data_IF_693274125544
#
_entry.id   IF_693274125544
#
_cell.length_a   1.000
_cell.length_b   1.000
_cell.length_c   1.000
_cell.angle_alpha   90.00
_cell.angle_beta   90.00
_cell.angle_gamma   90.00
#
_symmetry.space_group_name_H-M   'P 1'
#
loop_
_entity.id
_entity.type
_entity.pdbx_description
1 polymer ?
2 non-polymer ?
3 non-polymer ?
4 water ?
#
# COMPACT_ATOMS: atom_id res chain seq x y z
N UNK A 5 -9.04 -17.92 -18.76
CA UNK A 5 -8.88 -16.56 -19.26
C UNK A 5 -7.44 -16.05 -18.86
N UNK A 6 -7.14 -14.85 -18.37
CA UNK A 6 -5.72 -14.54 -18.06
C UNK A 6 -5.43 -14.19 -16.59
N UNK A 7 -4.18 -14.53 -16.20
CA UNK A 7 -3.51 -14.36 -14.89
C UNK A 7 -2.05 -13.95 -15.16
N UNK A 8 -1.63 -12.80 -14.60
CA UNK A 8 -0.28 -12.25 -14.70
C UNK A 8 0.19 -12.07 -13.26
N UNK A 9 1.47 -12.24 -13.10
CA UNK A 9 2.15 -12.10 -11.86
C UNK A 9 3.07 -10.95 -12.05
N UNK A 10 3.27 -10.19 -10.99
CA UNK A 10 4.15 -9.04 -10.93
C UNK A 10 5.08 -9.29 -9.73
N UNK A 11 6.33 -9.46 -10.06
CA UNK A 11 7.36 -9.73 -9.13
C UNK A 11 7.71 -8.44 -8.40
N UNK A 12 7.71 -8.43 -7.07
CA UNK A 12 8.06 -7.24 -6.29
C UNK A 12 9.42 -7.38 -5.62
N UNK A 13 9.99 -6.23 -5.28
CA UNK A 13 11.24 -6.08 -4.58
C UNK A 13 10.95 -5.55 -3.20
N UNK A 14 11.50 -6.20 -2.19
CA UNK A 14 11.28 -5.78 -0.85
C UNK A 14 12.47 -4.93 -0.46
N UNK A 15 12.21 -3.70 -0.11
CA UNK A 15 13.26 -2.86 0.37
C UNK A 15 13.00 -2.65 1.84
N UNK A 16 13.77 -3.33 2.65
CA UNK A 16 13.66 -3.19 4.07
C UNK A 16 12.34 -3.33 4.75
N UNK A 17 11.46 -4.14 4.17
CA UNK A 17 10.16 -4.37 4.74
C UNK A 17 9.32 -3.14 4.73
N UNK A 18 9.77 -2.15 4.03
CA UNK A 18 9.01 -0.95 4.08
C UNK A 18 8.59 -0.42 2.74
N UNK A 19 9.20 -0.99 1.68
CA UNK A 19 8.87 -0.57 0.31
C UNK A 19 8.85 -1.78 -0.52
N UNK A 20 7.69 -2.07 -1.08
CA UNK A 20 7.47 -3.21 -1.97
C UNK A 20 7.14 -2.66 -3.34
N UNK A 21 8.03 -2.79 -4.30
CA UNK A 21 7.78 -2.23 -5.63
C UNK A 21 8.03 -3.18 -6.77
N UNK A 22 7.38 -2.88 -7.86
CA UNK A 22 7.50 -3.68 -9.06
C UNK A 22 7.65 -2.72 -10.23
N UNK A 23 7.69 -3.30 -11.45
CA UNK A 23 7.85 -2.50 -12.66
C UNK A 23 6.76 -2.46 -13.69
N UNK A 24 6.61 -1.29 -14.30
CA UNK A 24 5.63 -1.04 -15.35
C UNK A 24 6.35 -0.37 -16.44
N UNK A 25 5.77 -0.41 -17.64
CA UNK A 25 6.37 0.21 -18.81
C UNK A 25 5.40 1.20 -19.36
N UNK A 26 5.93 2.36 -19.70
CA UNK A 26 5.11 3.42 -20.23
C UNK A 26 5.59 3.99 -21.55
N UNK A 27 4.66 4.21 -22.41
CA UNK A 27 5.07 4.80 -23.67
C UNK A 27 5.51 3.75 -24.61
N UNK A 28 5.88 4.22 -25.78
CA UNK A 28 6.33 3.40 -26.88
C UNK A 28 7.52 4.10 -27.51
N UNK A 29 8.72 3.49 -27.43
CA UNK A 29 9.08 2.22 -26.75
C UNK A 29 8.87 2.38 -25.25
N UNK A 30 8.63 1.31 -24.53
CA UNK A 30 8.36 1.43 -23.09
C UNK A 30 9.48 2.07 -22.26
N UNK A 31 9.12 2.92 -21.28
CA UNK A 31 9.97 3.58 -20.29
C UNK A 31 9.58 2.90 -18.97
N UNK A 32 10.56 2.30 -18.30
CA UNK A 32 10.37 1.55 -17.09
C UNK A 32 10.51 2.26 -15.80
N UNK A 33 9.50 2.01 -14.97
CA UNK A 33 9.43 2.65 -13.69
C UNK A 33 9.13 1.66 -12.64
N UNK A 34 9.59 1.91 -11.41
CA UNK A 34 9.35 1.08 -10.29
C UNK A 34 8.25 1.80 -9.53
N UNK A 35 7.20 1.09 -9.21
CA UNK A 35 6.11 1.71 -8.54
C UNK A 35 5.59 0.82 -7.46
N UNK A 36 4.95 1.46 -6.50
CA UNK A 36 4.32 0.76 -5.40
C UNK A 36 2.90 0.61 -5.90
N UNK A 37 2.22 -0.47 -5.58
CA UNK A 37 0.85 -0.66 -6.01
C UNK A 37 0.10 -0.40 -4.75
N UNK A 38 -0.59 0.70 -4.70
CA UNK A 38 -1.31 1.11 -3.49
C UNK A 38 -2.80 0.93 -3.47
N UNK A 39 -3.36 0.10 -2.55
CA UNK A 39 -4.80 -0.04 -2.54
C UNK A 39 -5.49 1.14 -1.85
N UNK A 40 -4.68 2.10 -1.45
CA UNK A 40 -5.24 3.28 -0.72
C UNK A 40 -5.48 4.47 -1.62
N UNK A 41 -5.15 4.34 -2.91
CA UNK A 41 -5.38 5.45 -3.80
C UNK A 41 -5.70 4.98 -5.21
N UNK A 42 -6.00 5.91 -6.10
CA UNK A 42 -6.36 5.37 -7.41
C UNK A 42 -5.67 6.01 -8.60
N UNK A 43 -4.80 6.96 -8.37
CA UNK A 43 -4.14 7.53 -9.52
C UNK A 43 -2.81 6.86 -9.79
N UNK A 44 -2.30 7.04 -11.03
CA UNK A 44 -1.00 6.60 -11.54
C UNK A 44 -0.16 7.85 -11.73
N UNK A 45 1.08 7.80 -11.30
CA UNK A 45 1.96 8.94 -11.48
C UNK A 45 3.38 8.42 -11.54
N UNK A 46 4.25 9.19 -12.16
CA UNK A 46 5.66 8.90 -12.33
C UNK A 46 6.36 10.25 -12.41
N UNK A 47 7.63 10.29 -12.24
CA UNK A 47 8.17 11.58 -12.36
C UNK A 47 8.35 12.00 -13.82
N UNK A 48 8.22 13.29 -14.01
CA UNK A 48 8.36 13.88 -15.30
C UNK A 48 9.70 14.52 -15.60
N UNK A 49 9.95 14.62 -16.87
CA UNK A 49 11.16 15.28 -17.40
C UNK A 49 11.12 16.77 -17.12
N UNK A 50 9.92 17.33 -17.06
CA UNK A 50 9.67 18.73 -16.80
C UNK A 50 9.83 19.07 -15.30
N UNK A 51 10.37 18.12 -14.51
CA UNK A 51 10.62 18.30 -13.07
C UNK A 51 11.96 19.01 -12.88
N UNK A 52 12.01 20.07 -12.07
CA UNK A 52 13.27 20.74 -11.86
C UNK A 52 14.19 20.07 -10.86
N UNK A 53 15.50 20.11 -11.20
CA UNK A 53 16.59 19.60 -10.41
C UNK A 53 16.61 20.43 -9.10
N UNK A 54 15.81 21.50 -9.13
CA UNK A 54 15.59 22.40 -8.02
C UNK A 54 14.61 21.67 -7.06
N UNK A 55 14.53 20.32 -7.24
CA UNK A 55 13.78 19.19 -6.58
C UNK A 55 14.69 17.98 -6.73
N UNK A 56 15.40 17.67 -5.65
CA UNK A 56 16.38 16.62 -5.54
C UNK A 56 15.89 15.22 -5.83
N UNK A 57 14.67 14.97 -5.36
CA UNK A 57 14.04 13.69 -5.56
C UNK A 57 14.03 13.38 -7.07
N UNK A 58 13.74 14.40 -7.89
CA UNK A 58 13.75 14.27 -9.34
C UNK A 58 15.17 14.01 -9.86
N UNK A 59 16.21 14.37 -9.12
CA UNK A 59 17.51 14.08 -9.68
C UNK A 59 17.92 12.63 -9.46
N UNK A 60 17.30 12.03 -8.44
CA UNK A 60 17.62 10.68 -8.02
C UNK A 60 16.65 9.55 -8.40
N UNK A 61 15.64 9.87 -9.23
CA UNK A 61 14.62 8.95 -9.71
C UNK A 61 14.49 9.02 -11.22
N UNK A 62 13.93 7.96 -11.83
CA UNK A 62 13.73 7.87 -13.27
C UNK A 62 12.64 8.88 -13.75
N UNK A 63 12.89 9.59 -14.83
CA UNK A 63 11.97 10.57 -15.28
C UNK A 63 11.37 10.24 -16.62
N UNK A 64 10.11 10.39 -16.68
CA UNK A 64 9.45 10.13 -17.89
C UNK A 64 9.54 11.24 -18.95
N UNK A 65 10.02 10.85 -20.15
CA UNK A 65 10.20 11.74 -21.33
C UNK A 65 9.06 11.66 -22.36
N UNK A 66 8.10 12.55 -22.31
CA UNK A 66 7.03 12.39 -23.28
C UNK A 66 7.48 12.41 -24.72
N UNK A 67 8.39 13.30 -25.01
CA UNK A 67 8.85 13.39 -26.33
C UNK A 67 9.47 12.13 -26.84
N UNK A 68 9.65 11.14 -26.02
CA UNK A 68 10.26 9.97 -26.59
C UNK A 68 9.27 8.88 -26.82
N UNK A 69 8.01 9.21 -26.73
CA UNK A 69 7.00 8.17 -26.96
C UNK A 69 6.05 8.60 -28.08
N UNK A 70 5.78 7.65 -28.94
CA UNK A 70 4.90 7.78 -30.09
C UNK A 70 3.47 7.75 -29.74
N UNK A 71 3.16 7.03 -28.66
CA UNK A 71 1.82 6.91 -28.20
C UNK A 71 1.35 8.02 -27.26
N UNK A 72 2.28 8.88 -26.75
CA UNK A 72 1.90 9.96 -25.86
C UNK A 72 0.86 10.82 -26.52
N UNK A 73 -0.17 11.15 -25.76
CA UNK A 73 -1.27 12.01 -26.14
C UNK A 73 -1.43 12.93 -24.94
N UNK A 74 -1.14 14.18 -25.21
CA UNK A 74 -1.18 15.32 -24.31
C UNK A 74 -2.55 15.65 -23.82
N UNK A 75 -2.61 16.01 -22.52
CA UNK A 75 -3.80 16.42 -21.80
C UNK A 75 -3.45 17.71 -21.11
N UNK A 76 -2.56 17.66 -20.15
CA UNK A 76 -2.15 18.89 -19.51
C UNK A 76 -2.99 19.41 -18.37
N UNK A 77 -4.12 18.77 -18.05
CA UNK A 77 -4.90 19.28 -16.90
C UNK A 77 -4.03 19.13 -15.62
N UNK A 78 -3.96 20.20 -14.79
CA UNK A 78 -3.16 20.16 -13.54
C UNK A 78 -3.66 19.09 -12.54
N UNK A 79 -2.79 18.61 -11.69
CA UNK A 79 -3.13 17.57 -10.77
C UNK A 79 -2.34 17.71 -9.46
N UNK A 80 -3.03 17.63 -8.32
CA UNK A 80 -2.37 17.73 -7.05
C UNK A 80 -2.77 16.52 -6.26
N UNK A 81 -1.81 15.75 -5.76
CA UNK A 81 -2.17 14.59 -4.99
C UNK A 81 -1.57 14.61 -3.61
N UNK A 82 -2.46 14.83 -2.63
CA UNK A 82 -2.15 14.88 -1.23
C UNK A 82 -2.27 13.47 -0.59
N UNK A 83 -1.16 12.89 -0.17
CA UNK A 83 -1.20 11.61 0.49
C UNK A 83 -1.06 11.80 2.03
N UNK A 84 -1.18 10.71 2.82
CA UNK A 84 -1.00 10.79 4.26
C UNK A 84 0.36 11.39 4.50
N UNK A 85 1.30 10.93 3.70
CA UNK A 85 2.65 11.39 3.75
C UNK A 85 3.10 11.87 2.37
N UNK A 86 3.26 13.17 2.16
CA UNK A 86 3.72 13.53 0.83
C UNK A 86 2.59 14.04 -0.06
N UNK A 87 2.91 15.06 -0.76
CA UNK A 87 2.02 15.70 -1.69
C UNK A 87 2.79 15.83 -2.96
N UNK A 88 2.16 15.48 -4.10
CA UNK A 88 2.81 15.57 -5.41
C UNK A 88 1.82 16.25 -6.30
N UNK A 89 2.40 16.99 -7.24
CA UNK A 89 1.75 17.82 -8.25
C UNK A 89 2.40 17.70 -9.60
N UNK A 90 1.54 17.92 -10.59
CA UNK A 90 2.01 17.87 -11.96
C UNK A 90 0.83 17.96 -12.87
N UNK A 91 0.94 17.44 -14.07
CA UNK A 91 -0.19 17.52 -14.95
C UNK A 91 -0.45 16.18 -15.56
N UNK A 92 -1.66 16.03 -15.93
CA UNK A 92 -2.19 14.81 -16.50
C UNK A 92 -1.75 14.52 -17.93
N UNK A 93 -1.57 13.26 -18.17
CA UNK A 93 -1.17 12.84 -19.46
C UNK A 93 -1.58 11.45 -19.85
N UNK A 94 -1.58 11.19 -21.15
CA UNK A 94 -1.99 9.89 -21.56
C UNK A 94 -1.07 9.11 -22.46
N UNK A 95 -0.92 7.80 -22.20
CA UNK A 95 -0.03 6.95 -23.05
C UNK A 95 -0.30 5.50 -22.71
N UNK A 96 0.38 4.54 -23.33
CA UNK A 96 0.07 3.15 -22.96
C UNK A 96 0.97 2.68 -21.85
N UNK A 97 0.42 1.93 -20.92
CA UNK A 97 1.16 1.41 -19.79
C UNK A 97 0.96 -0.07 -19.81
N UNK A 98 1.98 -0.84 -19.51
CA UNK A 98 1.87 -2.29 -19.50
C UNK A 98 2.38 -2.77 -18.15
N UNK A 99 1.60 -3.55 -17.49
CA UNK A 99 1.98 -4.02 -16.23
C UNK A 99 1.64 -5.47 -16.28
N UNK A 100 2.57 -6.30 -15.94
CA UNK A 100 2.21 -7.69 -15.92
C UNK A 100 1.89 -8.33 -17.26
N UNK A 101 2.36 -7.73 -18.28
CA UNK A 101 2.12 -8.28 -19.56
C UNK A 101 0.82 -7.79 -20.23
N UNK A 102 0.01 -6.91 -19.61
CA UNK A 102 -1.24 -6.33 -20.08
C UNK A 102 -1.10 -4.84 -20.37
N UNK A 103 -1.36 -4.48 -21.62
CA UNK A 103 -1.23 -3.11 -22.08
C UNK A 103 -2.55 -2.42 -22.13
N UNK A 104 -2.62 -1.27 -21.51
CA UNK A 104 -3.82 -0.50 -21.51
C UNK A 104 -3.39 0.90 -21.85
N UNK A 105 -4.36 1.66 -22.28
CA UNK A 105 -4.12 3.06 -22.62
C UNK A 105 -4.56 3.80 -21.39
N UNK A 106 -3.62 4.43 -20.69
CA UNK A 106 -3.96 5.05 -19.44
C UNK A 106 -3.64 6.50 -19.24
N UNK A 107 -4.51 7.17 -18.45
CA UNK A 107 -4.31 8.56 -18.09
C UNK A 107 -3.48 8.56 -16.81
N UNK A 108 -2.30 9.20 -16.84
CA UNK A 108 -1.43 9.18 -15.67
C UNK A 108 -0.88 10.53 -15.40
N UNK A 109 -0.44 10.72 -14.21
CA UNK A 109 0.09 12.02 -13.99
C UNK A 109 1.60 12.06 -14.24
N UNK A 110 2.06 13.16 -14.82
CA UNK A 110 3.49 13.37 -14.99
C UNK A 110 3.84 14.35 -13.80
N UNK A 111 4.55 13.95 -12.70
CA UNK A 111 4.86 14.79 -11.50
C UNK A 111 5.96 15.81 -11.70
N UNK A 112 5.76 17.09 -11.34
CA UNK A 112 6.86 18.05 -11.58
C UNK A 112 7.31 18.69 -10.26
N UNK A 113 6.64 18.27 -9.19
CA UNK A 113 6.87 18.70 -7.84
C UNK A 113 6.78 17.45 -7.01
N UNK A 114 7.95 17.12 -6.47
CA UNK A 114 8.18 15.97 -5.63
C UNK A 114 9.08 16.37 -4.44
N UNK A 115 8.48 16.64 -3.28
CA UNK A 115 9.22 17.04 -2.07
C UNK A 115 10.28 16.04 -1.63
N UNK A 116 11.32 16.54 -1.01
CA UNK A 116 12.36 15.65 -0.54
C UNK A 116 11.85 14.75 0.54
N UNK A 117 11.10 15.32 1.47
CA UNK A 117 10.53 14.53 2.53
C UNK A 117 9.10 14.32 2.07
N UNK A 118 8.68 13.08 1.81
CA UNK A 118 9.33 11.79 1.99
C UNK A 118 9.95 11.20 0.75
N UNK A 119 9.81 11.82 -0.42
CA UNK A 119 10.39 11.19 -1.65
C UNK A 119 11.87 10.84 -1.72
N UNK A 120 12.76 11.46 -0.96
CA UNK A 120 14.17 11.04 -1.08
C UNK A 120 14.38 9.71 -0.36
N UNK A 121 13.40 9.30 0.43
CA UNK A 121 13.55 8.03 1.07
C UNK A 121 13.08 6.95 0.08
N UNK A 122 12.47 7.39 -1.00
CA UNK A 122 11.90 6.45 -1.92
C UNK A 122 12.75 5.61 -2.76
N UNK A 123 12.57 4.31 -2.72
CA UNK A 123 13.42 3.58 -3.67
C UNK A 123 12.71 3.37 -5.03
N UNK A 124 11.41 3.62 -5.07
CA UNK A 124 10.58 3.48 -6.24
C UNK A 124 10.51 4.81 -6.89
N UNK A 125 10.02 4.85 -8.12
CA UNK A 125 9.90 6.12 -8.80
C UNK A 125 8.48 6.69 -8.74
N UNK A 126 7.50 5.80 -8.69
CA UNK A 126 6.11 6.27 -8.67
C UNK A 126 5.18 5.25 -8.08
N UNK A 127 3.91 5.65 -8.19
CA UNK A 127 2.76 4.93 -7.69
C UNK A 127 1.70 4.57 -8.77
N UNK A 128 1.14 3.40 -8.61
CA UNK A 128 0.06 2.85 -9.45
C UNK A 128 -1.10 2.59 -8.47
N UNK A 129 -2.17 3.43 -8.40
CA UNK A 129 -3.28 3.19 -7.42
C UNK A 129 -4.20 2.04 -7.79
N UNK A 130 -4.49 1.16 -6.85
CA UNK A 130 -5.35 0.03 -7.15
C UNK A 130 -6.67 0.14 -6.49
N UNK A 131 -7.06 1.37 -6.21
CA UNK A 131 -8.33 1.63 -5.58
C UNK A 131 -9.43 1.79 -6.66
N UNK A 132 -10.56 2.39 -6.23
CA UNK A 132 -11.76 2.63 -7.00
C UNK A 132 -11.84 4.01 -7.59
N UNK A 133 -12.74 4.22 -8.50
CA UNK A 133 -12.78 5.52 -9.05
C UNK A 133 -13.23 6.62 -8.09
N UNK A 134 -13.91 6.25 -7.04
CA UNK A 134 -14.34 7.22 -6.06
C UNK A 134 -13.22 7.92 -5.30
N UNK A 135 -11.98 7.39 -5.36
CA UNK A 135 -10.80 7.97 -4.65
C UNK A 135 -9.82 8.71 -5.60
N UNK A 136 -10.16 8.58 -6.88
CA UNK A 136 -9.43 9.11 -8.01
C UNK A 136 -9.54 10.58 -8.17
N UNK A 137 -8.41 11.19 -7.96
CA UNK A 137 -8.39 12.59 -8.08
C UNK A 137 -8.65 12.91 -9.55
N UNK A 138 -9.49 13.87 -9.84
CA UNK A 138 -9.70 14.14 -11.23
C UNK A 138 -10.66 13.18 -11.91
N UNK A 139 -11.38 12.35 -11.15
CA UNK A 139 -12.32 11.41 -11.72
C UNK A 139 -11.75 10.55 -12.86
N UNK A 140 -10.42 10.50 -12.94
CA UNK A 140 -9.67 9.71 -13.93
C UNK A 140 -9.83 8.23 -13.66
N UNK A 141 -10.13 7.47 -14.71
CA UNK A 141 -10.32 6.03 -14.52
C UNK A 141 -9.10 5.23 -14.13
N UNK A 142 -9.20 4.53 -13.02
CA UNK A 142 -8.16 3.72 -12.47
C UNK A 142 -7.70 2.61 -13.42
N UNK A 143 -6.38 2.29 -13.34
CA UNK A 143 -5.73 1.31 -14.18
C UNK A 143 -6.41 -0.03 -14.15
N UNK A 144 -6.87 -0.44 -13.00
CA UNK A 144 -7.47 -1.74 -12.96
C UNK A 144 -8.82 -1.80 -13.60
N UNK A 145 -9.55 -0.74 -13.51
CA UNK A 145 -10.84 -0.74 -14.13
C UNK A 145 -10.59 -0.86 -15.60
N UNK A 146 -9.61 -0.13 -16.08
CA UNK A 146 -9.33 -0.25 -17.49
C UNK A 146 -8.90 -1.68 -17.81
N UNK A 147 -8.18 -2.30 -16.90
CA UNK A 147 -7.74 -3.65 -17.19
C UNK A 147 -8.91 -4.61 -17.34
N UNK A 148 -9.81 -4.44 -16.42
CA UNK A 148 -10.97 -5.23 -16.38
C UNK A 148 -11.70 -5.04 -17.70
N UNK A 149 -11.88 -3.79 -18.10
CA UNK A 149 -12.58 -3.45 -19.35
C UNK A 149 -12.06 -4.20 -20.58
N UNK A 150 -10.81 -4.42 -20.57
CA UNK A 150 -10.19 -5.12 -21.64
C UNK A 150 -10.72 -6.54 -21.72
N UNK A 151 -11.44 -6.92 -20.70
CA UNK A 151 -11.96 -8.27 -20.65
C UNK A 151 -10.90 -9.37 -20.84
N UNK A 152 -10.01 -9.59 -19.92
CA UNK A 152 -9.03 -10.62 -20.20
C UNK A 152 -8.65 -11.45 -18.99
N UNK A 153 -8.89 -10.99 -17.79
CA UNK A 153 -8.50 -11.82 -16.67
C UNK A 153 -9.47 -12.92 -16.38
N UNK A 154 -8.94 -13.98 -15.80
CA UNK A 154 -9.74 -15.10 -15.41
C UNK A 154 -10.84 -14.66 -14.48
N UNK A 155 -10.48 -13.73 -13.60
CA UNK A 155 -11.38 -13.17 -12.62
C UNK A 155 -11.00 -11.75 -12.25
N UNK A 156 -11.96 -11.00 -11.70
CA UNK A 156 -11.70 -9.64 -11.27
C UNK A 156 -11.24 -9.62 -9.85
N UNK A 157 -10.03 -10.07 -9.72
CA UNK A 157 -9.35 -10.19 -8.47
C UNK A 157 -7.89 -9.92 -8.70
N UNK A 158 -7.29 -9.45 -7.64
CA UNK A 158 -5.87 -9.17 -7.58
C UNK A 158 -5.44 -9.57 -6.14
N UNK A 159 -4.24 -10.18 -6.04
CA UNK A 159 -3.65 -10.69 -4.80
C UNK A 159 -2.28 -10.15 -4.57
N UNK A 160 -2.02 -9.88 -3.29
CA UNK A 160 -0.77 -9.39 -2.77
C UNK A 160 -0.02 -10.40 -1.89
N UNK A 161 1.25 -10.59 -2.16
CA UNK A 161 2.12 -11.46 -1.37
C UNK A 161 3.30 -10.54 -1.05
N UNK A 162 3.53 -10.23 0.24
CA UNK A 162 4.65 -9.44 0.69
C UNK A 162 5.56 -10.40 1.46
N UNK A 163 6.81 -10.52 1.08
CA UNK A 163 7.72 -11.37 1.75
C UNK A 163 8.44 -10.62 2.85
N UNK A 164 9.01 -11.46 3.74
CA UNK A 164 9.82 -11.07 4.89
C UNK A 164 11.21 -10.55 4.53
N UNK A 165 11.89 -11.15 3.67
N UNK A 172 12.31 -11.70 -5.32
CA UNK A 172 11.07 -12.25 -4.78
C UNK A 172 10.76 -11.82 -3.39
N UNK A 173 10.76 -10.51 -3.25
CA UNK A 173 10.49 -9.74 -2.07
C UNK A 173 8.99 -9.66 -2.01
N UNK A 174 8.38 -10.02 -3.14
CA UNK A 174 6.93 -10.00 -3.15
C UNK A 174 6.32 -10.45 -4.45
N UNK A 175 5.02 -10.47 -4.49
CA UNK A 175 4.40 -10.86 -5.73
C UNK A 175 2.93 -10.50 -5.77
N UNK A 176 2.51 -9.79 -6.82
CA UNK A 176 1.11 -9.41 -7.00
C UNK A 176 0.59 -10.26 -8.18
N UNK A 177 -0.59 -10.82 -8.05
CA UNK A 177 -1.17 -11.63 -9.09
C UNK A 177 -2.41 -10.95 -9.66
N UNK A 178 -2.43 -10.62 -10.93
CA UNK A 178 -3.59 -9.98 -11.47
C UNK A 178 -4.55 -11.03 -12.04
N UNK A 179 -5.77 -11.05 -11.55
CA UNK A 179 -6.77 -12.01 -12.01
C UNK A 179 -6.79 -13.34 -11.31
N UNK A 180 -6.20 -13.47 -10.11
CA UNK A 180 -6.17 -14.76 -9.36
C UNK A 180 -5.30 -14.73 -8.10
N UNK A 181 -4.87 -15.89 -7.55
CA UNK A 181 -4.02 -15.94 -6.40
C UNK A 181 -2.96 -16.99 -6.64
N UNK A 182 -1.94 -16.98 -5.85
CA UNK A 182 -0.94 -17.94 -6.03
C UNK A 182 -0.88 -18.62 -4.71
N UNK A 183 -1.26 -19.86 -4.84
CA UNK A 183 -1.36 -20.76 -3.74
C UNK A 183 -0.05 -21.24 -3.21
N UNK A 184 0.95 -21.11 -4.00
CA UNK A 184 2.21 -21.50 -3.48
C UNK A 184 2.60 -20.49 -2.36
N UNK A 185 1.78 -19.42 -2.10
CA UNK A 185 2.06 -18.40 -1.12
C UNK A 185 1.09 -18.21 0.01
N UNK A 186 0.26 -19.23 0.21
CA UNK A 186 -0.68 -19.17 1.32
C UNK A 186 -1.08 -20.53 1.70
N UNK A 187 -1.27 -20.69 2.98
CA UNK A 187 -1.67 -21.93 3.63
C UNK A 187 -3.13 -21.83 4.00
N UNK A 188 -3.84 -22.92 3.73
CA UNK A 188 -5.24 -23.06 4.01
C UNK A 188 -6.15 -22.29 3.05
N UNK A 189 -7.39 -22.07 3.52
CA UNK A 189 -8.41 -21.37 2.76
C UNK A 189 -8.42 -19.89 3.14
N UNK A 190 -9.10 -19.11 2.32
CA UNK A 190 -9.28 -17.69 2.50
C UNK A 190 -10.50 -17.42 3.37
N UNK A 191 -10.47 -16.29 4.06
CA UNK A 191 -11.55 -15.82 4.94
C UNK A 191 -11.90 -14.46 4.43
N UNK A 192 -13.17 -14.30 4.08
CA UNK A 192 -13.64 -13.12 3.45
C UNK A 192 -14.41 -12.19 4.27
N UNK A 193 -14.16 -10.93 4.01
CA UNK A 193 -14.84 -9.92 4.74
C UNK A 193 -15.37 -8.97 3.66
N UNK A 194 -16.66 -8.58 3.72
CA UNK A 194 -17.30 -7.72 2.76
C UNK A 194 -16.99 -6.28 2.91
N UNK A 195 -16.99 -5.67 1.76
CA UNK A 195 -16.74 -4.31 1.81
C UNK A 195 -17.91 -3.69 2.58
N UNK A 196 -17.55 -2.70 3.38
CA UNK A 196 -18.46 -1.99 4.26
C UNK A 196 -19.21 -0.97 3.44
N UNK A 197 -18.44 -0.28 2.62
CA UNK A 197 -18.89 0.73 1.65
C UNK A 197 -18.15 0.48 0.33
N UNK A 198 -18.80 0.77 -0.76
CA UNK A 198 -18.12 0.53 -2.00
C UNK A 198 -17.33 1.78 -2.37
N UNK A 199 -16.28 1.62 -3.16
CA UNK A 199 -15.45 2.77 -3.54
C UNK A 199 -14.16 2.87 -2.71
N UNK A 200 -13.96 2.01 -1.68
CA UNK A 200 -12.79 2.05 -0.84
C UNK A 200 -12.56 0.72 -0.22
N UNK A 201 -11.29 0.30 -0.22
CA UNK A 201 -11.07 -0.98 0.39
C UNK A 201 -11.09 -0.91 1.93
N UNK A 202 -12.27 -0.81 2.53
CA UNK A 202 -12.42 -0.75 3.96
C UNK A 202 -13.47 -1.75 4.42
N UNK A 203 -13.18 -2.40 5.53
CA UNK A 203 -14.01 -3.37 6.18
C UNK A 203 -14.13 -2.94 7.64
N UNK A 204 -15.01 -3.65 8.29
CA UNK A 204 -15.27 -3.39 9.67
C UNK A 204 -14.33 -4.24 10.52
N UNK A 205 -13.89 -3.71 11.66
CA UNK A 205 -13.03 -4.48 12.53
C UNK A 205 -13.79 -4.63 13.83
N UNK A 206 -13.63 -5.74 14.47
CA UNK A 206 -14.37 -5.84 15.68
C UNK A 206 -13.60 -5.70 17.00
N UNK A 207 -12.31 -5.39 17.01
CA UNK A 207 -11.56 -5.25 18.24
C UNK A 207 -10.13 -5.49 17.95
N UNK A 208 -9.29 -4.76 18.70
CA UNK A 208 -7.86 -4.85 18.69
C UNK A 208 -7.56 -5.37 20.11
N UNK A 209 -6.95 -6.52 20.27
CA UNK A 209 -6.65 -7.04 21.57
C UNK A 209 -5.17 -7.05 21.89
N UNK A 210 -4.81 -6.84 23.16
CA UNK A 210 -3.42 -6.92 23.56
C UNK A 210 -3.29 -8.14 24.45
N UNK A 211 -2.54 -9.11 24.02
CA UNK A 211 -2.45 -10.34 24.79
C UNK A 211 -3.81 -10.98 24.60
N UNK A 212 -4.56 -11.10 25.66
CA UNK A 212 -5.85 -11.69 25.45
C UNK A 212 -7.05 -10.78 25.75
N UNK A 213 -6.81 -9.50 25.96
CA UNK A 213 -7.77 -8.46 26.29
C UNK A 213 -8.04 -7.43 25.20
N UNK A 214 -9.32 -7.21 24.95
CA UNK A 214 -9.77 -6.26 23.97
C UNK A 214 -9.57 -4.88 24.57
N UNK A 215 -8.65 -4.07 23.99
CA UNK A 215 -8.33 -2.73 24.45
C UNK A 215 -8.89 -1.66 23.57
N UNK A 216 -8.93 -1.95 22.28
CA UNK A 216 -9.43 -0.90 21.44
C UNK A 216 -10.46 -1.44 20.54
N UNK A 217 -11.16 -0.50 19.92
CA UNK A 217 -12.17 -0.79 18.92
C UNK A 217 -13.18 -1.86 19.30
N UNK A 218 -13.67 -1.75 20.51
CA UNK A 218 -14.60 -2.75 21.03
C UNK A 218 -16.02 -2.77 20.59
N UNK A 219 -16.46 -1.63 20.06
CA UNK A 219 -17.78 -1.47 19.57
C UNK A 219 -17.69 -1.36 18.05
N UNK A 220 -16.51 -1.87 17.53
CA UNK A 220 -16.12 -1.96 16.11
C UNK A 220 -15.55 -0.67 15.56
N UNK A 221 -14.88 -0.81 14.46
CA UNK A 221 -14.25 0.33 13.85
C UNK A 221 -13.96 -0.05 12.43
N UNK A 222 -13.27 0.83 11.70
CA UNK A 222 -12.97 0.54 10.31
C UNK A 222 -11.55 0.33 10.07
N UNK A 223 -11.32 -0.59 9.18
CA UNK A 223 -9.97 -0.92 8.77
C UNK A 223 -9.71 -0.69 7.27
N UNK A 224 -8.77 0.19 6.83
CA UNK A 224 -8.59 0.26 5.40
C UNK A 224 -7.47 -0.73 5.12
N UNK A 225 -7.61 -1.63 4.13
CA UNK A 225 -6.52 -2.58 3.83
C UNK A 225 -5.61 -1.88 2.84
N UNK A 226 -4.48 -1.34 3.31
CA UNK A 226 -3.64 -0.50 2.38
C UNK A 226 -2.26 -1.04 2.09
N UNK A 227 -2.01 -1.46 0.86
CA UNK A 227 -0.74 -2.03 0.52
C UNK A 227 0.34 -1.01 0.35
N UNK A 228 -0.05 0.25 0.20
CA UNK A 228 0.95 1.22 0.01
C UNK A 228 1.34 1.95 1.29
N UNK A 229 0.92 1.44 2.46
CA UNK A 229 1.25 1.96 3.82
C UNK A 229 2.25 0.95 4.38
N UNK A 230 3.48 1.33 4.74
CA UNK A 230 4.48 0.37 5.27
C UNK A 230 4.17 -0.23 6.65
N UNK A 231 3.44 0.53 7.44
CA UNK A 231 3.13 0.08 8.79
C UNK A 231 1.62 -0.09 9.00
N UNK A 232 1.19 -0.38 10.23
CA UNK A 232 -0.19 -0.49 10.62
C UNK A 232 -0.46 0.87 11.17
N UNK A 233 -1.61 1.43 10.90
CA UNK A 233 -1.92 2.76 11.36
C UNK A 233 -3.21 2.70 12.15
N UNK A 234 -3.33 3.68 12.96
CA UNK A 234 -4.41 3.93 13.83
C UNK A 234 -4.45 5.42 14.14
N UNK A 235 -5.57 5.83 14.61
CA UNK A 235 -5.65 7.20 14.92
C UNK A 235 -4.74 7.47 16.09
N UNK A 236 -4.44 8.75 16.21
CA UNK A 236 -3.58 9.17 17.30
C UNK A 236 -4.02 8.67 18.70
N UNK A 237 -5.30 8.92 19.09
CA UNK A 237 -5.91 8.48 20.34
C UNK A 237 -5.78 6.94 20.50
N UNK A 238 -5.90 6.23 19.45
CA UNK A 238 -5.75 4.82 19.63
C UNK A 238 -4.32 4.32 19.78
N UNK A 239 -3.45 4.88 18.97
CA UNK A 239 -2.08 4.40 19.03
C UNK A 239 -1.46 4.75 20.40
N UNK A 240 -1.90 5.86 20.95
CA UNK A 240 -1.44 6.29 22.25
C UNK A 240 -1.76 5.22 23.30
N UNK A 241 -2.99 4.78 23.31
CA UNK A 241 -3.47 3.79 24.24
C UNK A 241 -2.78 2.45 24.05
N UNK A 242 -2.55 2.11 22.79
CA UNK A 242 -1.89 0.87 22.42
C UNK A 242 -0.43 0.82 22.87
N UNK A 243 0.30 1.87 22.50
CA UNK A 243 1.70 2.00 22.85
C UNK A 243 1.89 2.02 24.36
N UNK A 244 0.95 2.68 25.02
CA UNK A 244 0.96 2.73 26.47
C UNK A 244 0.98 1.26 26.97
N UNK A 245 0.13 0.47 26.39
CA UNK A 245 0.01 -0.92 26.73
C UNK A 245 1.14 -1.79 26.31
N UNK A 246 1.84 -1.39 25.30
CA UNK A 246 2.93 -2.27 24.92
C UNK A 246 4.21 -1.83 25.67
N UNK A 247 4.21 -0.62 26.14
CA UNK A 247 5.38 -0.07 26.82
C UNK A 247 6.39 0.61 25.88
N UNK A 248 5.88 1.24 24.83
CA UNK A 248 6.70 1.88 23.83
C UNK A 248 6.74 3.40 23.97
N UNK A 249 7.92 3.93 23.56
CA UNK A 249 8.26 5.33 23.59
C UNK A 249 8.08 5.95 22.22
N UNK A 250 7.64 7.18 22.24
CA UNK A 250 7.41 7.95 21.08
C UNK A 250 8.64 8.74 20.68
N UNK A 251 9.02 8.55 19.43
CA UNK A 251 10.09 9.27 18.78
C UNK A 251 9.33 10.12 17.79
N UNK A 252 9.98 11.03 17.11
CA UNK A 252 9.24 11.86 16.19
C UNK A 252 8.78 11.02 15.04
N UNK A 253 9.68 10.19 14.63
CA UNK A 253 9.38 9.40 13.51
C UNK A 253 8.83 7.97 13.72
N UNK A 254 8.78 7.46 14.96
CA UNK A 254 8.34 6.09 15.17
C UNK A 254 8.15 5.74 16.62
N UNK A 255 7.57 4.57 16.88
CA UNK A 255 7.43 4.22 18.26
C UNK A 255 8.57 3.29 18.46
N UNK A 256 9.17 3.34 19.63
CA UNK A 256 10.32 2.54 19.89
C UNK A 256 10.27 1.87 21.24
N UNK A 257 11.07 0.85 21.30
CA UNK A 257 11.23 0.06 22.51
C UNK A 257 12.70 -0.35 22.71
N UNK A 258 13.15 -0.52 23.97
CA UNK A 258 14.54 -0.98 24.12
C UNK A 258 14.64 -2.31 23.43
N UNK A 259 15.65 -2.43 22.58
CA UNK A 259 15.75 -3.67 21.89
C UNK A 259 15.84 -4.90 22.72
N UNK A 260 16.29 -4.82 23.93
CA UNK A 260 16.33 -6.09 24.59
C UNK A 260 14.90 -6.51 24.95
N UNK A 261 14.00 -5.57 25.02
CA UNK A 261 12.65 -5.91 25.42
C UNK A 261 11.75 -6.45 24.33
N UNK A 262 12.25 -6.46 23.13
CA UNK A 262 11.49 -6.88 22.00
C UNK A 262 10.71 -8.15 22.17
N UNK A 263 11.34 -9.09 22.76
CA UNK A 263 10.61 -10.31 22.88
C UNK A 263 9.76 -10.46 24.11
N UNK A 264 9.48 -9.39 24.86
CA UNK A 264 8.67 -9.43 26.06
C UNK A 264 7.34 -8.78 25.76
N UNK A 265 7.27 -8.26 24.53
CA UNK A 265 6.13 -7.53 24.04
C UNK A 265 4.98 -8.45 23.72
N UNK A 266 3.78 -8.11 24.13
CA UNK A 266 2.62 -8.98 23.92
C UNK A 266 2.18 -9.09 22.50
N UNK A 267 1.42 -10.14 22.23
CA UNK A 267 0.88 -10.29 20.89
C UNK A 267 -0.30 -9.35 20.77
N UNK A 268 -0.58 -8.94 19.55
CA UNK A 268 -1.65 -8.01 19.24
C UNK A 268 -2.54 -8.74 18.22
N UNK A 269 -3.82 -8.57 18.33
CA UNK A 269 -4.68 -9.29 17.40
C UNK A 269 -5.79 -8.41 16.91
N UNK A 270 -6.07 -8.56 15.58
CA UNK A 270 -7.11 -7.86 14.85
C UNK A 270 -8.25 -8.84 14.59
N UNK A 271 -9.43 -8.40 15.03
CA UNK A 271 -10.67 -9.16 14.90
C UNK A 271 -11.45 -8.71 13.70
N UNK A 272 -11.18 -9.44 12.69
CA UNK A 272 -11.73 -9.19 11.42
C UNK A 272 -12.64 -10.29 11.08
N UNK A 273 -13.85 -9.87 10.93
CA UNK A 273 -14.80 -10.80 10.55
C UNK A 273 -14.90 -11.85 11.60
N UNK A 274 -14.81 -13.06 11.14
CA UNK A 274 -14.90 -14.14 12.07
C UNK A 274 -13.57 -14.60 12.64
N UNK A 275 -12.43 -13.90 12.46
CA UNK A 275 -11.17 -14.42 13.04
C UNK A 275 -10.39 -13.36 13.78
N UNK A 276 -9.43 -13.89 14.59
CA UNK A 276 -8.50 -13.05 15.28
C UNK A 276 -7.30 -13.23 14.39
N UNK A 277 -6.66 -12.14 14.01
CA UNK A 277 -5.45 -12.13 13.17
C UNK A 277 -4.40 -11.55 14.10
N UNK A 278 -3.46 -12.40 14.52
CA UNK A 278 -2.45 -12.05 15.49
C UNK A 278 -1.07 -11.86 15.02
N UNK A 279 -0.55 -10.75 15.44
CA UNK A 279 0.82 -10.47 15.11
C UNK A 279 1.57 -10.59 16.41
N UNK A 280 2.71 -11.20 16.38
CA UNK A 280 3.48 -11.30 17.60
C UNK A 280 4.65 -10.33 17.59
N UNK A 281 5.36 -10.22 18.72
CA UNK A 281 6.54 -9.32 18.78
C UNK A 281 7.43 -9.47 17.52
N UNK A 282 7.54 -10.71 17.05
CA UNK A 282 8.32 -11.05 15.90
C UNK A 282 7.80 -10.50 14.60
N UNK A 283 6.56 -10.18 14.58
CA UNK A 283 6.01 -9.63 13.36
C UNK A 283 5.98 -8.15 13.33
N UNK A 284 5.99 -7.49 14.51
CA UNK A 284 5.89 -6.05 14.48
C UNK A 284 7.00 -5.18 15.03
N UNK A 285 8.12 -5.82 15.40
CA UNK A 285 9.28 -5.10 15.94
C UNK A 285 10.42 -5.26 14.96
N UNK A 286 11.10 -4.19 14.58
CA UNK A 286 12.25 -4.38 13.66
C UNK A 286 13.47 -4.70 14.56
N UNK A 287 13.57 -5.94 14.93
CA UNK A 287 14.59 -6.47 15.80
C UNK A 287 15.99 -6.46 15.19
N UNK A 288 16.59 -5.28 15.19
CA UNK A 288 17.95 -5.05 14.71
C UNK A 288 18.97 -5.71 15.64
N UNK A 289 18.65 -5.71 16.96
CA UNK A 289 19.50 -6.31 18.00
C UNK A 289 18.69 -6.70 19.23
N UNK A 290 19.29 -7.62 20.02
CA UNK A 290 18.69 -8.08 21.24
C UNK A 290 19.37 -7.33 22.38
N UNK A 291 20.15 -6.34 21.89
CA UNK A 291 20.91 -5.40 22.71
C UNK A 291 20.09 -4.30 23.34
N UNK A 292 20.37 -4.11 24.63
CA UNK A 292 19.73 -3.11 25.43
C UNK A 292 20.34 -1.80 25.15
N UNK A 293 19.70 -0.76 25.66
CA UNK A 293 20.28 0.54 25.35
C UNK A 293 20.44 0.70 23.79
N UNK A 294 19.45 0.28 23.06
CA UNK A 294 19.42 0.36 21.61
C UNK A 294 17.99 0.15 21.30
N UNK A 295 17.41 1.23 20.89
CA UNK A 295 16.04 1.38 20.55
C UNK A 295 15.67 0.63 19.25
N UNK A 296 14.67 -0.25 19.31
CA UNK A 296 14.14 -1.01 18.14
C UNK A 296 12.77 -0.41 17.72
N UNK A 297 12.57 -0.32 16.39
CA UNK A 297 11.34 0.27 15.86
C UNK A 297 10.15 -0.62 15.80
N UNK A 298 8.99 -0.09 16.14
CA UNK A 298 7.81 -0.90 16.02
C UNK A 298 7.22 -0.56 14.66
N UNK A 299 6.70 -1.54 14.00
CA UNK A 299 6.10 -1.23 12.73
C UNK A 299 4.62 -0.84 12.78
N UNK A 300 4.22 0.16 13.61
CA UNK A 300 2.86 0.65 13.80
C UNK A 300 3.03 2.09 14.13
N UNK A 301 2.20 3.00 13.66
CA UNK A 301 2.38 4.37 14.02
C UNK A 301 1.08 5.05 13.95
N UNK A 302 1.01 6.32 14.30
CA UNK A 302 -0.26 6.95 14.26
C UNK A 302 -0.54 7.66 12.96
N UNK A 303 -1.82 7.70 12.54
CA UNK A 303 -2.21 8.42 11.35
C UNK A 303 -3.68 8.80 11.38
N UNK A 304 -3.94 10.11 11.39
CA UNK A 304 -5.25 10.65 11.39
C UNK A 304 -5.70 10.79 9.95
N UNK A 305 -6.60 9.90 9.50
CA UNK A 305 -7.09 9.96 8.13
C UNK A 305 -8.41 10.70 8.21
N UNK A 306 -8.47 11.82 7.50
CA UNK A 306 -9.65 12.65 7.52
C UNK A 306 -10.83 11.97 6.89
N UNK A 307 -12.02 12.41 7.27
CA UNK A 307 -13.21 11.86 6.71
C UNK A 307 -13.33 12.47 5.35
N UNK A 308 -14.19 11.96 4.60
CA UNK A 308 -15.06 10.84 4.89
C UNK A 308 -14.40 9.45 5.01
N UNK A 309 -13.24 9.29 4.44
CA UNK A 309 -12.67 7.98 4.55
C UNK A 309 -12.17 7.57 5.95
N UNK A 310 -11.64 8.53 6.67
CA UNK A 310 -11.14 8.35 8.00
C UNK A 310 -12.25 8.80 8.91
N UNK A 311 -12.14 8.51 10.19
CA UNK A 311 -11.03 7.80 10.79
C UNK A 311 -11.12 6.31 10.63
N UNK A 312 -9.97 5.70 10.31
CA UNK A 312 -9.88 4.27 10.15
C UNK A 312 -8.50 3.82 10.50
N UNK A 313 -8.39 2.56 10.72
CA UNK A 313 -7.11 1.98 10.97
C UNK A 313 -6.62 1.73 9.56
N UNK A 314 -5.37 1.31 9.43
CA UNK A 314 -4.84 0.99 8.15
C UNK A 314 -3.96 -0.19 8.31
N UNK A 315 -4.39 -1.27 7.74
CA UNK A 315 -3.59 -2.41 7.91
C UNK A 315 -2.63 -2.44 6.76
N UNK A 316 -1.37 -2.05 7.02
CA UNK A 316 -0.41 -2.01 5.93
C UNK A 316 0.47 -3.23 5.78
N UNK A 317 1.70 -3.03 5.20
CA UNK A 317 2.69 -4.14 5.01
C UNK A 317 3.00 -4.96 6.23
N UNK A 318 2.97 -4.35 7.43
CA UNK A 318 3.25 -5.18 8.56
C UNK A 318 2.22 -6.31 8.59
N UNK A 319 0.98 -5.97 8.24
CA UNK A 319 -0.10 -6.97 8.26
C UNK A 319 -0.06 -7.94 7.10
N UNK A 320 -0.03 -7.31 5.93
CA UNK A 320 0.03 -8.04 4.73
C UNK A 320 1.14 -9.07 4.72
N UNK A 321 2.32 -8.77 5.28
CA UNK A 321 3.43 -9.74 5.30
C UNK A 321 3.07 -11.08 5.90
N UNK A 322 2.11 -11.04 6.82
CA UNK A 322 1.71 -12.26 7.50
C UNK A 322 0.48 -12.89 6.94
N UNK A 323 -0.38 -12.02 6.41
CA UNK A 323 -1.64 -12.46 5.82
C UNK A 323 -1.81 -12.12 4.33
N UNK A 324 -1.66 -13.16 3.49
CA UNK A 324 -1.78 -13.18 2.04
C UNK A 324 -3.10 -12.54 1.76
N UNK A 325 -3.10 -11.38 1.09
CA UNK A 325 -4.34 -10.67 0.86
C UNK A 325 -4.95 -10.70 -0.52
N UNK A 326 -6.24 -10.98 -0.53
CA UNK A 326 -6.94 -11.02 -1.78
C UNK A 326 -7.95 -9.94 -1.93
N UNK A 327 -7.86 -9.17 -3.03
CA UNK A 327 -8.81 -8.09 -3.29
C UNK A 327 -9.73 -8.52 -4.44
N UNK A 328 -10.97 -8.78 -4.10
CA UNK A 328 -11.99 -9.25 -5.00
C UNK A 328 -13.10 -8.25 -5.28
N UNK A 329 -12.94 -7.75 -6.48
CA UNK A 329 -13.72 -6.81 -7.21
C UNK A 329 -14.99 -7.50 -7.75
N UNK A 330 -15.03 -8.78 -8.13
CA UNK A 330 -16.32 -9.28 -8.60
C UNK A 330 -17.30 -9.21 -7.41
N UNK A 331 -16.97 -9.86 -6.30
CA UNK A 331 -17.82 -9.88 -5.13
C UNK A 331 -17.74 -8.72 -4.11
N UNK A 332 -16.94 -7.66 -4.34
CA UNK A 332 -16.88 -6.57 -3.33
C UNK A 332 -16.54 -7.02 -1.93
N UNK A 333 -15.46 -7.77 -1.87
CA UNK A 333 -15.02 -8.28 -0.58
C UNK A 333 -13.48 -8.44 -0.53
N UNK A 334 -12.87 -8.76 0.62
CA UNK A 334 -11.39 -8.97 0.77
C UNK A 334 -11.13 -10.34 1.46
N UNK A 335 -10.22 -11.18 0.96
CA UNK A 335 -9.97 -12.43 1.62
C UNK A 335 -8.55 -12.42 2.17
N UNK A 336 -8.31 -13.17 3.25
CA UNK A 336 -7.00 -13.23 3.84
C UNK A 336 -6.68 -14.69 4.07
N UNK A 337 -5.41 -15.09 3.94
CA UNK A 337 -4.98 -16.47 4.23
C UNK A 337 -3.60 -16.29 4.75
N UNK A 338 -3.11 -17.27 5.49
CA UNK A 338 -1.80 -17.20 6.03
C UNK A 338 -0.76 -17.26 4.94
N UNK A 339 0.17 -16.30 4.91
CA UNK A 339 1.23 -16.22 3.92
C UNK A 339 2.31 -17.29 4.14
N UNK A 340 3.01 -17.74 3.10
CA UNK A 340 4.08 -18.74 3.26
C UNK A 340 4.98 -18.63 2.03
X LIG B 1 -8.05 16.06 -20.58
X LIG B 1 -8.64 16.94 -21.69
X LIG B 1 -9.80 17.63 -21.04
X LIG B 1 -10.76 16.57 -20.48
X LIG B 1 -9.88 15.46 -19.52
X LIG B 1 -10.71 14.30 -19.02
X LIG B 1 -7.48 18.11 -23.39
X LIG B 1 -6.52 19.20 -23.85
X LIG B 1 -7.72 17.99 -22.09
X LIG B 1 -10.44 18.43 -22.01
X LIG B 1 -11.79 17.18 -19.70
X LIG B 1 -8.89 14.95 -20.35
X LIG B 1 -11.28 14.67 -17.79
X LIG B 1 -8.01 17.33 -24.20
X LIG C 1 7.58 6.13 7.23
X LIG C 1 7.35 4.68 7.71
X LIG C 1 7.64 7.08 8.44
X LIG C 1 8.88 6.32 6.45
X LIG C 1 6.32 6.57 6.16
X LIG C 1 6.64 7.88 5.66
X LIG C 1 5.09 6.65 6.81
X LIG C 1 6.13 5.42 4.94
X LIG C 1 5.12 6.00 3.97
X LIG C 1 5.33 5.36 2.67
X LIG C 1 6.62 5.76 2.03
X LIG C 1 7.64 4.87 2.15
X LIG C 1 8.88 5.18 1.56
X LIG C 1 9.06 6.36 0.81
X LIG C 1 8.02 7.25 0.65
X LIG C 1 6.78 6.94 1.25
X LIG C 1 3.78 5.48 4.22
X LIG C 1 3.67 4.32 4.51
X LIG C 1 2.82 6.34 4.00
X LIG C 1 1.47 5.99 4.16
X LIG C 1 0.90 6.47 5.52
X LIG C 1 -0.33 5.74 6.12
X LIG C 1 -1.67 6.16 5.93
X LIG C 1 -0.38 4.66 6.93
X LIG C 1 -1.71 4.42 7.21
X LIG C 1 -2.45 5.32 6.61
X LIG C 1 0.76 6.65 3.01
X LIG C 1 0.52 7.86 2.97
X LIG C 1 0.40 5.78 2.09
X LIG C 1 -0.32 6.12 0.87
X LIG C 1 0.22 5.34 -0.29
X LIG C 1 1.68 5.64 -0.37
X LIG C 1 2.28 5.10 -1.66
X LIG C 1 3.79 5.37 -1.57
X LIG C 1 4.04 6.87 -1.66
X LIG C 1 3.19 7.67 -0.66
X LIG C 1 1.75 7.14 -0.43
X LIG C 1 -1.85 5.89 0.89
X LIG C 1 -2.21 4.52 0.82
X LIG C 1 -2.53 6.62 2.04
X LIG C 1 -3.97 6.87 1.68
X LIG C 1 -4.85 7.04 2.93
X LIG C 1 -6.03 7.85 2.56
X LIG C 1 -5.45 5.74 3.41
X LIG C 1 -4.14 8.09 0.80
X LIG C 1 -3.39 9.05 0.94
X LIG C 1 -5.15 7.98 -0.05
X LIG C 1 -5.69 8.94 -0.96
X LIG C 1 -4.73 9.40 -1.98
X LIG C 1 -5.54 10.37 -2.83
X LIG C 1 -4.54 11.22 -3.63
#
# INVERSE_FOLDING_TARGET
>A
LTLGNTTSSVILTNYMDTQYYGEIGIGTPPQTFKVVFDTGSSNVWVPSSKCSRLYTACVYHKLFDASDSSSYKHNGTELTLRYSTGTVSGFLSQDIITVGGITVTQMFGEVTEMPALPFMLAEFDGVVGMGFIEQAIGRVTPIFDNIISQGVLKEDVFSFYYNRDSENSQSLGGQIVLGGSDPQHYEGNFHYINLIKTGVWQIQMKGVSVGSSTLLCEDGCLALVDTGASYISGSTSSIEKLMEALGAKKRLFDYVVKCNEGPTLPDISFHLGGKEYTLTSADYVFQESYSSKKLCTLAIHAMDIPPPTGPTWALGATFIRKFYTEFDRRNNRIGFALAR
>B hetero
1 NAG C1 C2 C3 C4 C5 C6 C7 C8 N2 O3 O4 O5 O6 O7
>C hetero
1 C60 CS1 CS2 CS3 CS4 SS OS1 OS2 CNF CAF CBF C1F C2F C3F C4F C5F C6F CF OF NH CAH CBH C1H N1H C2H N2H C3H CH OH NC CAC CBC C1C C2C C3C C4C C5C C6C CC OC CNV CAV CBV C1V C2V CV OV NT C1T C2T C3T C4T
#
